data_IF_690663857566
#
_entry.id   IF_690663857566
#
_cell.length_a   1.000
_cell.length_b   1.000
_cell.length_c   1.000
_cell.angle_alpha   90.00
_cell.angle_beta   90.00
_cell.angle_gamma   90.00
#
_symmetry.space_group_name_H-M   'P 1'
#
loop_
_entity.id
_entity.type
_entity.pdbx_description
1 polymer ?
#
# COMPACT_ATOMS: atom_id res chain seq x y z
N UNK A 1 7.50 2.19 -24.89
CA UNK A 1 8.09 3.38 -23.04
C UNK A 1 7.53 2.72 -22.21
N UNK A 2 7.97 1.38 -21.65
CA UNK A 2 7.53 0.75 -20.11
C UNK A 2 8.08 1.08 -19.17
N UNK A 3 7.52 1.88 -18.02
CA UNK A 3 8.38 2.09 -16.68
C UNK A 3 8.53 1.09 -15.72
N UNK A 4 9.76 0.70 -15.61
CA UNK A 4 9.85 -0.90 -15.11
C UNK A 4 10.65 -0.19 -13.55
N UNK A 5 9.51 -0.19 -12.41
CA UNK A 5 10.28 0.28 -11.28
C UNK A 5 10.91 -0.93 -10.54
N UNK A 6 12.56 -0.63 -10.13
CA UNK A 6 13.24 -1.03 -9.36
C UNK A 6 12.27 -2.26 -8.55
N UNK A 7 12.29 -3.27 -7.94
CA UNK A 7 12.15 -3.62 -6.82
C UNK A 7 12.80 -3.78 -5.91
N UNK A 8 13.08 -2.76 -4.77
CA UNK A 8 13.63 -2.90 -3.60
C UNK A 8 12.25 -3.46 -2.46
N UNK A 9 11.59 -4.61 -1.86
CA UNK A 9 10.12 -4.95 -2.01
C UNK A 9 9.95 -4.44 -0.62
N UNK A 10 10.57 -3.79 0.28
CA UNK A 10 10.80 -3.18 1.56
C UNK A 10 9.69 -2.35 1.98
N UNK A 11 10.09 -0.90 1.29
CA UNK A 11 9.73 0.24 1.72
C UNK A 11 8.15 0.77 0.80
N UNK A 12 8.28 0.66 -0.47
CA UNK A 12 7.26 0.49 -1.43
C UNK A 12 6.01 0.18 -0.99
N UNK A 13 5.99 -0.57 -0.49
CA UNK A 13 4.90 -1.91 0.32
C UNK A 13 4.45 -1.45 1.43
N UNK A 14 5.18 -0.90 2.61
CA UNK A 14 4.95 -0.51 3.50
C UNK A 14 3.70 0.97 3.88
N UNK A 15 4.46 1.56 3.32
CA UNK A 15 3.71 2.84 3.06
C UNK A 15 3.17 3.36 2.21
N UNK A 16 2.86 2.48 1.07
CA UNK A 16 1.72 2.01 -0.04
C UNK A 16 0.46 1.23 1.05
N UNK A 17 0.67 0.47 1.19
CA UNK A 17 -0.19 -0.59 2.16
C UNK A 17 -1.08 0.21 2.96
N UNK A 18 -0.39 1.14 3.80
CA UNK A 18 -0.87 2.37 5.02
C UNK A 18 -1.27 3.08 3.88
N UNK A 19 -1.32 3.60 2.76
CA UNK A 19 -2.52 4.29 1.82
C UNK A 19 -3.13 3.90 1.48
N UNK A 20 -3.04 2.80 0.74
CA UNK A 20 -4.32 1.92 0.36
C UNK A 20 -4.81 2.01 2.09
N UNK A 21 -4.57 1.26 2.77
CA UNK A 21 -5.86 1.13 4.08
C UNK A 21 -6.46 2.61 4.30
N UNK A 22 -5.98 3.41 4.29
CA UNK A 22 -6.09 4.89 4.33
C UNK A 22 -7.49 5.35 3.28
N UNK A 23 -6.66 4.91 2.13
CA UNK A 23 -7.96 5.23 0.97
C UNK A 23 -9.33 4.32 0.75
N UNK A 24 -8.94 2.95 1.39
CA UNK A 24 -10.33 2.02 2.26
C UNK A 24 -10.87 2.92 3.12
N UNK A 25 -10.11 3.17 4.42
CA UNK A 25 -11.46 3.72 5.21
C UNK A 25 -12.58 5.35 4.83
N UNK A 26 -11.25 5.64 3.92
CA UNK A 26 -11.90 6.85 3.28
C UNK A 26 -13.17 6.57 2.52
N UNK A 27 -13.80 5.95 2.28
CA UNK A 27 -14.50 4.89 0.92
C UNK A 27 -15.78 4.17 1.83
N UNK A 28 -15.54 3.87 2.93
CA UNK A 28 -16.17 3.01 3.90
C UNK A 28 -16.66 4.51 4.70
N UNK A 29 -16.44 5.37 5.05
CA UNK A 29 -16.74 6.30 5.97
C UNK A 29 -17.24 7.15 4.56
N UNK A 30 -16.74 7.41 3.54
CA UNK A 30 -18.14 8.02 2.51
C UNK A 30 -19.50 7.29 2.33
N UNK A 31 -19.28 6.06 2.44
CA UNK A 31 -20.82 4.91 2.05
C UNK A 31 -21.51 5.47 3.50
N UNK A 32 -21.09 4.84 4.73
CA UNK A 32 -21.70 5.05 6.21
C UNK A 32 -22.41 6.55 6.35
N UNK A 33 -21.49 7.58 6.10
CA UNK A 33 -22.29 8.79 5.87
C UNK A 33 -23.54 9.10 5.08
N UNK A 34 -24.03 8.32 4.09
CA UNK A 34 -25.09 8.40 3.43
C UNK A 34 -26.19 8.18 4.40
N UNK A 35 -26.26 6.69 4.99
CA UNK A 35 -26.82 6.43 5.71
C UNK A 35 -27.45 6.83 7.11
N UNK A 36 -26.68 8.02 7.48
CA UNK A 36 -26.81 8.89 8.90
C UNK A 36 -26.36 10.42 8.67
N UNK A 37 -26.74 10.66 7.14
CA UNK A 37 -26.52 12.13 6.72
C UNK A 37 -27.59 12.98 7.22
N UNK A 38 -28.70 12.73 7.52
CA UNK A 38 -30.05 13.45 7.88
C UNK A 38 -29.69 13.77 9.56
N UNK A 39 -28.86 12.56 10.05
CA UNK A 39 -28.96 12.92 11.65
C UNK A 39 -27.54 13.83 11.75
N UNK A 40 -26.93 14.60 11.12
CA UNK A 40 -25.49 14.89 10.95
C UNK A 40 -25.63 16.61 10.64
N UNK A 41 -25.39 17.66 11.10
CA UNK A 41 -25.49 18.57 10.84
C UNK A 41 -24.00 18.55 9.92
N UNK A 42 -22.62 17.93 9.81
CA UNK A 42 -21.62 18.40 8.81
C UNK A 42 -20.89 16.95 8.94
N UNK A 43 -20.71 16.17 7.62
CA UNK A 43 -19.40 15.31 7.42
C UNK A 43 -17.88 15.58 8.34
N UNK A 44 -17.55 13.92 8.48
CA UNK A 44 -17.04 14.38 8.87
C UNK A 44 -15.67 14.85 8.16
N UNK A 45 -14.41 15.68 9.40
CA UNK A 45 -13.34 16.33 7.87
C UNK A 45 -12.42 15.32 8.01
N UNK A 46 -12.30 14.63 6.44
CA UNK A 46 -11.60 13.72 6.14
C UNK A 46 -9.96 14.94 5.87
N UNK A 47 -9.05 14.39 6.32
CA UNK A 47 -7.80 15.05 5.42
C UNK A 47 -6.98 14.60 4.40
N UNK A 48 -8.30 14.32 3.34
CA UNK A 48 -7.56 13.57 2.08
C UNK A 48 -6.79 14.11 1.12
N UNK A 49 -7.53 15.23 1.10
CA UNK A 49 -5.90 16.09 0.13
C UNK A 49 -4.48 16.49 1.28
N UNK A 50 -4.58 16.72 1.55
CA UNK A 50 -2.83 16.63 2.96
C UNK A 50 -2.66 15.26 2.99
N UNK A 51 -3.50 14.26 3.37
CA UNK A 51 -2.71 12.93 3.53
C UNK A 51 -2.04 12.66 2.06
N UNK A 52 -2.95 12.72 0.61
CA UNK A 52 -2.46 12.21 -0.14
C UNK A 52 -0.99 13.38 -0.59
N UNK A 53 -1.07 14.46 -0.45
CA UNK A 53 0.17 15.35 -0.38
C UNK A 53 1.13 14.81 0.33
N UNK A 54 1.26 14.36 1.45
CA UNK A 54 2.12 14.17 2.33
C UNK A 54 2.98 12.31 1.82
N UNK A 55 1.81 11.78 1.74
CA UNK A 55 2.34 10.34 0.64
C UNK A 55 3.06 10.96 -0.21
N UNK A 56 2.59 11.60 -1.82
CA UNK A 56 3.23 11.68 -2.58
C UNK A 56 4.72 12.40 -2.54
N UNK A 57 4.71 12.90 -1.42
CA UNK A 57 6.18 13.80 -1.64
C UNK A 57 6.71 12.73 -1.01
N UNK A 58 6.84 11.83 -0.35
CA UNK A 58 7.86 10.51 -0.27
C UNK A 58 7.62 9.28 -0.57
N UNK A 59 6.79 9.45 -1.87
CA UNK A 59 7.18 8.08 -2.56
C UNK A 59 7.38 8.86 -4.09
N UNK A 60 7.59 9.45 -4.24
CA UNK A 60 8.21 10.37 -5.45
C UNK A 60 9.36 9.97 -5.66
N UNK A 61 10.24 10.11 -4.18
CA UNK A 61 11.62 10.08 -3.93
C UNK A 61 12.47 9.11 -4.54
N UNK A 62 13.17 8.73 -5.16
CA UNK A 62 14.08 7.82 -5.40
C UNK A 62 14.30 6.97 -4.08
N UNK A 63 15.11 7.48 -3.33
CA UNK A 63 15.84 7.21 -2.23
C UNK A 63 15.55 8.13 -0.89
N UNK A 64 14.26 7.49 -0.32
CA UNK A 64 13.56 7.99 0.93
C UNK A 64 14.80 7.50 2.11
N UNK A 65 15.00 8.46 3.10
CA UNK A 65 15.72 7.64 4.15
C UNK A 65 15.03 6.79 5.35
N UNK A 66 15.26 6.25 6.38
CA UNK A 66 14.72 5.79 7.05
C UNK A 66 14.16 6.71 7.66
N UNK A 67 14.29 7.69 8.47
CA UNK A 67 13.47 8.97 8.88
C UNK A 67 12.33 9.37 8.35
N UNK A 68 12.24 9.83 6.93
CA UNK A 68 11.36 9.81 6.08
C UNK A 68 10.69 8.47 6.01
N UNK A 69 10.69 7.60 6.00
CA UNK A 69 10.11 6.38 5.48
C UNK A 69 9.08 6.09 7.16
N UNK A 70 9.88 6.48 8.42
CA UNK A 70 9.00 6.15 9.70
C UNK A 70 8.13 7.16 9.93
N UNK A 71 8.33 8.50 9.68
CA UNK A 71 7.42 9.46 9.24
C UNK A 71 6.42 9.31 8.55
N UNK A 72 6.18 9.03 7.78
CA UNK A 72 5.22 8.54 6.66
C UNK A 72 4.32 7.95 6.87
N UNK A 73 4.55 6.65 7.22
CA UNK A 73 4.26 5.29 8.30
C UNK A 73 3.53 5.77 9.25
N UNK A 74 4.25 6.73 10.48
CA UNK A 74 3.07 7.23 11.26
C UNK A 74 2.37 7.95 11.38
N UNK A 75 2.45 9.11 10.25
CA UNK A 75 1.33 9.93 9.20
C UNK A 75 0.31 9.41 8.95
N UNK A 76 0.23 8.27 8.04
CA UNK A 76 -0.70 7.33 7.49
C UNK A 76 -1.31 6.28 8.58
N UNK A 77 -0.63 6.23 9.48
CA UNK A 77 -0.99 5.51 10.65
C UNK A 77 -2.95 6.43 11.40
N UNK A 78 -1.90 7.74 11.84
CA UNK A 78 -2.56 8.73 12.50
C UNK A 78 -4.06 9.34 11.70
N UNK A 79 -3.87 8.96 9.66
CA UNK A 79 -4.93 9.61 9.32
C UNK A 79 -5.55 8.12 9.25
N UNK A 80 -5.48 7.14 9.00
CA UNK A 80 -6.49 6.04 9.61
C UNK A 80 -7.19 5.75 10.55
N UNK A 81 -6.29 5.83 11.73
CA UNK A 81 -7.08 5.83 13.20
C UNK A 81 -8.18 7.12 13.43
N UNK A 82 -7.69 8.01 12.87
CA UNK A 82 -8.81 9.29 13.06
C UNK A 82 -10.02 8.54 11.69
N UNK A 83 -10.01 7.66 10.62
CA UNK A 83 -10.93 7.68 9.75
C UNK A 83 -12.07 6.44 10.50
N UNK A 84 -10.58 5.67 11.10
CA UNK A 84 -11.87 4.74 12.02
C UNK A 84 -12.95 4.57 13.31
N UNK A 85 -11.86 6.27 14.02
CA UNK A 85 -12.87 6.82 14.80
C UNK A 85 -14.26 7.32 14.18
N UNK A 86 -14.03 7.83 13.18
CA UNK A 86 -15.12 8.42 12.29
C UNK A 86 -15.87 7.15 12.20
N UNK A 87 -15.69 6.28 11.82
CA UNK A 87 -16.49 4.84 11.20
C UNK A 87 -17.10 4.55 12.82
N UNK A 88 -16.23 4.27 13.59
CA UNK A 88 -17.06 4.07 14.84
C UNK A 88 -18.22 4.64 15.23
N UNK A 89 -17.91 6.40 15.33
CA UNK A 89 -18.94 7.03 15.62
C UNK A 89 -20.17 7.09 14.89
N UNK A 90 -19.79 7.49 13.59
CA UNK A 90 -21.10 6.71 12.34
C UNK A 90 -21.92 5.51 12.79
N UNK A 91 -20.99 4.20 13.07
CA UNK A 91 -22.04 3.28 13.59
C UNK A 91 -22.90 3.61 14.80
N UNK A 92 -22.12 3.92 16.14
CA UNK A 92 -22.97 4.47 17.05
C UNK A 92 -24.55 5.56 16.57
N UNK A 93 -23.79 6.51 15.77
CA UNK A 93 -24.98 7.22 15.36
C UNK A 93 -26.19 6.00 14.37
N UNK A 94 -26.10 4.87 14.33
CA UNK A 94 -26.97 3.90 13.96
C UNK A 94 -26.74 4.08 12.47
N UNK A 95 -25.50 4.18 11.78
CA UNK A 95 -25.37 3.38 10.21
C UNK A 95 -25.33 2.07 10.53
N UNK A 96 -25.90 1.28 9.53
CA UNK A 96 -26.06 0.09 9.45
C UNK A 96 -25.10 -0.23 8.80
N UNK A 97 -24.26 -1.34 8.83
CA UNK A 97 -23.09 -1.98 8.42
C UNK A 97 -22.86 -2.86 7.19
N UNK A 98 -24.61 -3.10 7.00
CA UNK A 98 -25.36 -3.57 6.15
C UNK A 98 -24.76 -2.72 3.90
N UNK A 99 -24.84 -1.53 4.71
CA UNK A 99 -24.88 -0.58 3.75
C UNK A 99 -23.52 -1.11 2.66
N UNK A 100 -22.63 -1.71 3.29
CA UNK A 100 -21.09 -2.08 2.80
C UNK A 100 -21.29 -2.94 2.15
N UNK A 101 -20.65 -3.12 1.10
CA UNK A 101 -20.34 -4.24 -0.31
C UNK A 101 -19.86 -5.34 1.25
N UNK A 102 -19.96 -7.03 0.22
CA UNK A 102 -19.00 -7.41 0.75
C UNK A 102 -17.50 -7.56 1.03
N UNK A 103 -17.19 -7.02 0.46
CA UNK A 103 -15.54 -6.59 -0.10
C UNK A 103 -15.04 -5.52 0.69
N UNK A 104 -16.39 -4.51 1.03
CA UNK A 104 -15.67 -3.66 1.96
C UNK A 104 -16.14 -3.56 3.09
N UNK A 105 -16.63 -4.87 3.46
CA UNK A 105 -16.57 -4.50 4.79
C UNK A 105 -15.40 -5.81 5.58
N UNK A 106 -14.94 -7.03 4.60
CA UNK A 106 -14.01 -7.52 4.66
C UNK A 106 -12.46 -6.54 4.41
N UNK A 107 -12.57 -5.79 3.83
CA UNK A 107 -11.82 -4.52 3.49
C UNK A 107 -11.46 -4.11 5.01
N UNK A 108 -12.63 -3.48 5.41
CA UNK A 108 -12.51 -2.74 7.06
C UNK A 108 -11.61 -3.43 8.15
N UNK A 109 -11.89 -4.94 8.37
CA UNK A 109 -11.77 -5.84 8.91
C UNK A 109 -10.38 -6.25 9.07
N UNK A 110 -9.58 -6.12 7.80
CA UNK A 110 -8.61 -6.42 7.41
C UNK A 110 -7.34 -5.14 7.47
N UNK A 111 -8.14 -3.74 7.38
CA UNK A 111 -7.47 -3.20 7.94
C UNK A 111 -7.01 -2.38 8.71
N UNK A 112 -8.32 -2.86 9.80
CA UNK A 112 -8.37 -2.61 11.16
C UNK A 112 -6.92 -3.49 11.65
N UNK A 113 -6.79 -5.17 11.30
CA UNK A 113 -5.49 -5.69 11.47
C UNK A 113 -3.96 -5.04 11.38
N UNK A 114 -4.57 -4.76 9.82
CA UNK A 114 -3.35 -3.81 9.57
C UNK A 114 -2.87 -2.94 10.01
N UNK A 115 -3.73 -2.19 10.87
CA UNK A 115 -3.29 -1.15 11.49
C UNK A 115 -2.80 -1.11 13.05
N UNK A 116 -3.15 -2.11 13.26
CA UNK A 116 -3.06 -3.02 14.52
C UNK A 116 -1.47 -3.47 14.76
N UNK A 117 -1.17 -4.40 13.20
CA UNK A 117 0.30 -4.64 13.36
C UNK A 117 0.95 -4.09 12.84
N UNK A 118 0.61 -2.91 12.19
CA UNK A 118 1.95 -1.36 11.51
C UNK A 118 1.94 -0.61 12.47
N UNK A 119 1.25 -0.49 13.84
CA UNK A 119 1.21 0.47 14.85
C UNK A 119 2.57 -0.22 15.96
N UNK A 120 2.00 -0.87 16.12
CA UNK A 120 3.00 -2.22 17.15
C UNK A 120 4.42 -2.52 16.53
N UNK A 121 5.21 -2.07 15.30
CA UNK A 121 5.68 -2.28 14.42
C UNK A 121 6.49 -1.07 14.58
N UNK A 122 5.45 -0.13 14.21
CA UNK A 122 5.91 1.48 14.78
C UNK A 122 6.58 1.81 15.68
N UNK A 123 5.78 1.84 17.15
CA UNK A 123 6.04 2.17 18.41
C UNK A 123 7.46 1.22 18.78
N UNK A 124 7.30 -0.01 18.67
CA UNK A 124 8.25 -0.89 19.29
C UNK A 124 9.53 -0.86 18.14
N UNK A 125 9.38 -0.38 17.25
CA UNK A 125 10.87 -0.66 16.00
C UNK A 125 10.46 -1.78 15.66
N UNK A 126 9.77 -2.52 15.66
CA UNK A 126 10.26 -4.00 15.35
C UNK A 126 9.95 -4.60 13.82
N UNK A 127 10.99 -5.41 13.04
CA UNK A 127 10.54 -5.34 11.85
C UNK A 127 9.84 -6.61 11.13
N UNK A 128 9.58 -7.55 12.44
CA UNK A 128 8.65 -8.98 12.54
C UNK A 128 7.20 -8.77 12.95
N UNK A 129 6.34 -9.23 13.16
CA UNK A 129 4.93 -9.14 13.49
C UNK A 129 4.76 -10.81 12.99
N UNK A 130 4.04 -11.59 13.57
CA UNK A 130 3.21 -12.97 13.85
C UNK A 130 2.11 -12.84 12.65
N UNK A 131 2.00 -13.71 11.50
CA UNK A 131 1.09 -13.84 10.75
C UNK A 131 0.58 -12.28 10.05
N UNK A 132 1.79 -12.03 9.33
CA UNK A 132 1.92 -9.93 9.14
C UNK A 132 0.94 -10.42 7.94
N UNK A 133 0.08 -9.51 7.50
CA UNK A 133 -0.80 -9.13 6.52
C UNK A 133 0.29 -8.23 5.55
N UNK A 134 0.33 -8.67 4.30
CA UNK A 134 1.08 -7.92 3.42
C UNK A 134 0.52 -7.12 2.35
N UNK A 135 -0.95 -8.04 2.09
CA UNK A 135 -1.26 -7.57 1.24
C UNK A 135 -3.23 -7.07 1.16
N UNK A 136 -3.66 -5.95 1.50
CA UNK A 136 -5.26 -5.50 1.53
C UNK A 136 -6.10 -6.63 0.82
N UNK A 137 -5.75 -6.99 -0.87
CA UNK A 137 -6.59 -7.36 -1.63
C UNK A 137 -6.56 -9.10 -1.19
N UNK A 138 -5.30 -9.27 -0.57
CA UNK A 138 -4.88 -10.71 -0.32
C UNK A 138 -3.88 -10.84 1.06
N UNK A 139 -5.16 -11.00 1.83
CA UNK A 139 -4.64 -11.09 3.30
C UNK A 139 -3.90 -12.36 4.02
N UNK A 140 -4.63 -13.46 3.50
CA UNK A 140 -4.35 -14.95 3.46
C UNK A 140 -3.01 -15.18 3.11
N UNK A 141 -2.28 -14.35 2.06
CA UNK A 141 -0.96 -14.43 1.32
C UNK A 141 0.15 -14.45 2.43
N UNK A 142 0.80 -15.91 2.17
CA UNK A 142 2.08 -15.20 3.18
C UNK A 142 3.26 -14.91 2.59
N UNK A 143 4.18 -14.03 3.13
CA UNK A 143 4.92 -13.20 2.86
C UNK A 143 6.68 -14.19 2.06
N UNK A 144 6.52 -14.02 1.20
CA UNK A 144 7.67 -15.10 1.03
C UNK A 144 9.00 -14.30 0.17
N UNK A 145 10.05 -14.53 1.38
CA UNK A 145 11.35 -13.87 1.13
C UNK A 145 11.99 -14.54 -0.62
N UNK A 146 12.00 -13.56 -1.24
CA UNK A 146 12.79 -14.01 -2.56
C UNK A 146 13.99 -13.67 -2.00
N UNK A 147 14.99 -14.37 -2.00
CA UNK A 147 16.34 -14.26 -1.74
C UNK A 147 16.60 -14.15 -3.68
N UNK A 148 17.35 -12.87 -4.20
CA UNK A 148 18.13 -13.00 -5.41
C UNK A 148 19.15 -12.33 -4.94
N UNK A 149 20.41 -12.45 -5.05
CA UNK A 149 21.46 -11.79 -4.32
C UNK A 149 22.06 -10.35 -5.56
N UNK A 150 22.33 -9.50 -4.13
CA UNK A 150 21.90 -8.48 -5.01
C UNK A 150 23.55 -8.05 -6.06
N UNK A 151 23.12 -7.79 -7.16
CA UNK A 151 24.01 -6.72 -7.97
C UNK A 151 23.26 -5.73 -8.38
N UNK A 152 23.23 -4.55 -8.23
CA UNK A 152 22.67 -3.51 -8.70
C UNK A 152 21.90 -3.18 -10.21
N UNK A 153 22.64 -4.16 -11.48
CA UNK A 153 22.35 -4.37 -12.50
C UNK A 153 23.43 -4.89 -13.02
N UNK A 154 22.87 -6.16 -13.66
CA UNK A 154 23.48 -6.69 -14.82
C UNK A 154 22.48 -6.72 -16.12
N UNK A 155 22.94 -5.92 -17.40
CA UNK A 155 22.20 -5.89 -18.43
C UNK A 155 23.40 -7.10 -18.54
N UNK A 156 23.28 -8.10 -19.10
CA UNK A 156 24.00 -8.87 -20.09
C UNK A 156 23.49 -9.02 -21.14
N UNK A 157 24.50 -9.09 -22.13
CA UNK A 157 24.00 -8.48 -23.51
C UNK A 157 22.63 -9.58 -24.07
N UNK A 158 21.74 -9.29 -24.74
CA UNK A 158 20.90 -10.22 -25.16
C UNK A 158 21.54 -10.77 -26.29
N UNK A 159 21.73 -12.30 -26.24
CA UNK A 159 21.88 -13.08 -27.39
C UNK A 159 20.21 -13.24 -28.09
N UNK A 160 19.99 -12.67 -29.60
CA UNK A 160 19.17 -13.70 -30.16
C UNK A 160 20.00 -14.29 -31.08
N UNK A 161 19.67 -15.84 -31.49
CA UNK A 161 20.02 -16.64 -31.69
C UNK A 161 18.60 -16.97 -32.85
N UNK A 162 18.82 -16.99 -33.97
CA UNK A 162 17.85 -17.36 -35.19
C UNK A 162 18.78 -18.40 -36.30
N UNK A 163 18.30 -19.61 -36.36
CA UNK A 163 18.53 -20.60 -37.70
C UNK A 163 17.49 -20.70 -38.42
N UNK A 164 18.33 -20.44 -40.35
CA UNK A 164 17.47 -20.67 -40.72
C UNK A 164 18.47 -21.39 -42.06
N UNK A 165 17.77 -22.13 -42.66
CA UNK A 165 18.59 -23.09 -43.57
C UNK A 165 19.92 -23.51 -43.56
N UNK A 166 20.02 -24.47 -42.29
CA UNK A 166 21.14 -24.72 -41.69
C UNK A 166 22.56 -23.77 -41.06
N UNK A 167 22.13 -22.11 -41.20
CA UNK A 167 23.11 -21.28 -40.77
C UNK A 167 22.05 -20.88 -39.71
N UNK A 168 23.26 -20.32 -38.47
CA UNK A 168 23.00 -19.83 -37.30
C UNK A 168 23.56 -18.31 -37.29
N UNK A 169 22.45 -17.23 -37.14
CA UNK A 169 22.57 -16.18 -37.13
C UNK A 169 22.33 -15.47 -35.56
N UNK A 170 23.69 -15.00 -35.00
CA UNK A 170 23.70 -14.84 -33.52
C UNK A 170 23.79 -12.68 -34.01
N UNK A 171 23.03 -12.48 -33.25
CA UNK A 171 22.92 -11.01 -32.86
C UNK A 171 22.86 -10.59 -31.62
N UNK A 172 24.19 -10.12 -31.30
CA UNK A 172 23.97 -9.49 -29.81
C UNK A 172 23.94 -7.91 -30.19
N UNK A 173 23.10 -7.36 -29.16
CA UNK A 173 22.45 -6.66 -28.73
C UNK A 173 23.11 -5.89 -27.61
N UNK A 174 23.72 -5.01 -27.55
CA UNK A 174 24.67 -3.74 -26.57
C UNK A 174 23.68 -3.00 -26.12
N UNK A 175 23.11 -2.46 -25.05
CA UNK A 175 22.55 -1.52 -24.52
C UNK A 175 23.83 -0.33 -24.83
N UNK A 176 23.65 0.44 -25.72
CA UNK A 176 24.04 1.92 -25.61
C UNK A 176 23.87 2.51 -24.76
N UNK A 177 24.88 3.05 -23.88
CA UNK A 177 24.40 3.70 -22.44
C UNK A 177 23.92 4.80 -22.78
#
# INVERSE_FOLDING_TARGET
MRIFYRYRPRFHTETRRANQARQGTEKILDCLYREVKEKLTKKPRTSRKIARKNYLKVAKKRRPSQKERRKAIGQQLGYIQRNLGYIDQLIELGASLTCLSKRQYKLLLVIEEVSRQQREMWSEKKTRVDQRIVSLSQPHVRPIVRGKAGKPMEFGAKLSVSCVDNYVFLALRYPLC
#
